data_IF_727326304434
#
_entry.id   IF_727326304434
#
_cell.length_a   1.000
_cell.length_b   1.000
_cell.length_c   1.000
_cell.angle_alpha   90.00
_cell.angle_beta   90.00
_cell.angle_gamma   90.00
#
_symmetry.space_group_name_H-M   'P 1'
#
loop_
_entity.id
_entity.type
_entity.pdbx_description
1 polymer ?
#
# COMPACT_ATOMS: atom_id res chain seq x y z
N UNK A 1 -1.02 -19.43 9.38
CA UNK A 1 -2.02 -19.24 8.31
C UNK A 1 -1.94 -17.88 7.14
N UNK A 2 -0.91 -17.82 6.08
CA UNK A 2 -0.75 -17.52 5.61
C UNK A 2 -1.85 -17.52 4.05
N UNK A 3 -3.15 -16.68 4.72
CA UNK A 3 -4.23 -16.47 3.72
C UNK A 3 -3.61 -15.82 2.52
N UNK A 4 -4.10 -16.10 1.67
CA UNK A 4 -4.01 -15.09 -0.17
C UNK A 4 -4.55 -13.72 0.03
N UNK A 5 -3.77 -12.53 -0.15
CA UNK A 5 -4.60 -11.48 0.05
C UNK A 5 -5.65 -10.73 -1.40
N UNK A 6 -5.53 -11.96 -2.04
CA UNK A 6 -6.80 -12.00 -3.17
C UNK A 6 -8.24 -11.96 -2.74
N UNK A 7 -7.96 -12.62 -1.43
CA UNK A 7 -9.44 -13.79 -0.96
C UNK A 7 -9.77 -12.92 0.50
N UNK A 8 -9.00 -11.74 0.68
CA UNK A 8 -9.67 -11.06 1.91
C UNK A 8 -10.63 -10.07 1.21
N UNK A 9 -11.82 -9.21 2.11
CA UNK A 9 -12.16 -8.09 1.98
C UNK A 9 -11.18 -6.93 1.77
N UNK A 10 -11.30 -5.69 1.44
CA UNK A 10 -10.82 -4.72 1.23
C UNK A 10 -10.18 -4.10 3.02
N UNK A 11 -11.20 -4.08 3.43
CA UNK A 11 -10.55 -3.89 5.07
C UNK A 11 -10.12 -4.50 5.76
N UNK A 12 -9.94 -5.40 5.72
CA UNK A 12 -9.32 -6.87 5.94
C UNK A 12 -8.03 -6.73 5.47
N UNK A 13 -7.89 -6.95 4.25
CA UNK A 13 -6.68 -7.04 3.60
C UNK A 13 -6.13 -5.55 4.22
N UNK A 14 -6.45 -3.81 4.54
CA UNK A 14 -5.75 -3.36 4.62
C UNK A 14 -5.34 -3.11 6.23
N UNK A 15 -6.04 -4.12 7.08
CA UNK A 15 -5.41 -4.52 8.37
C UNK A 15 -4.34 -5.35 8.34
N UNK A 16 -4.61 -6.06 7.48
CA UNK A 16 -3.65 -7.92 7.41
C UNK A 16 -2.15 -6.89 6.78
N UNK A 17 -2.47 -5.98 5.95
CA UNK A 17 -0.92 -5.32 5.41
C UNK A 17 0.00 -4.37 5.93
N UNK A 18 -0.91 -3.73 7.15
CA UNK A 18 -0.50 -3.08 8.52
C UNK A 18 -0.05 -4.16 9.38
N UNK A 19 -0.67 -5.29 9.29
CA UNK A 19 -0.61 -6.13 10.77
C UNK A 19 1.31 -7.03 10.41
N UNK A 20 1.40 -7.40 8.97
CA UNK A 20 2.56 -7.85 8.23
C UNK A 20 3.25 -6.53 8.40
N UNK A 21 2.98 -5.35 7.92
CA UNK A 21 4.28 -4.04 8.04
C UNK A 21 4.69 -4.04 9.62
N UNK A 22 3.86 -4.39 10.57
CA UNK A 22 4.87 -3.75 11.70
C UNK A 22 5.47 -5.28 12.45
N UNK A 23 4.83 -6.55 11.92
CA UNK A 23 5.67 -7.67 11.92
C UNK A 23 7.08 -7.21 11.16
N UNK A 24 7.12 -6.96 10.20
CA UNK A 24 8.50 -7.07 9.22
C UNK A 24 9.62 -5.64 9.95
N UNK A 25 8.68 -4.51 10.68
CA UNK A 25 9.46 -3.76 10.95
C UNK A 25 10.08 -4.51 12.47
N UNK A 26 9.34 -5.33 13.25
CA UNK A 26 9.79 -6.37 14.42
C UNK A 26 11.10 -7.06 14.10
N UNK A 27 11.46 -7.03 13.15
CA UNK A 27 12.11 -8.05 12.44
C UNK A 27 11.79 -10.07 12.59
N UNK A 28 10.29 -9.87 12.76
CA UNK A 28 9.72 -10.96 12.42
C UNK A 28 10.55 -11.45 10.87
N UNK A 29 10.97 -13.25 11.26
CA UNK A 29 11.23 -13.57 10.09
C UNK A 29 10.26 -13.49 8.67
N UNK A 30 10.77 -13.92 7.29
CA UNK A 30 9.45 -13.90 6.21
C UNK A 30 8.29 -12.98 6.63
N UNK A 31 8.26 -11.80 6.93
CA UNK A 31 7.01 -10.79 7.32
C UNK A 31 7.30 -9.93 6.34
N UNK A 32 8.53 -9.97 5.93
CA UNK A 32 8.46 -8.85 4.52
C UNK A 32 8.04 -9.29 3.64
N UNK A 33 8.24 -10.55 2.99
CA UNK A 33 7.62 -11.19 1.77
C UNK A 33 6.14 -11.08 2.21
N UNK A 34 5.85 -11.33 3.53
CA UNK A 34 4.35 -11.46 3.38
C UNK A 34 3.72 -10.21 3.71
N UNK A 35 4.20 -8.85 4.16
CA UNK A 35 3.62 -7.78 4.12
C UNK A 35 3.29 -7.34 2.52
N UNK A 36 4.84 -7.36 1.61
CA UNK A 36 4.92 -7.03 0.06
C UNK A 36 3.90 -7.41 -0.68
N UNK A 37 3.52 -8.95 -0.61
CA UNK A 37 2.19 -9.72 -1.41
C UNK A 37 0.87 -8.85 -0.71
N UNK A 38 0.86 -8.46 0.47
CA UNK A 38 -0.52 -7.49 0.92
C UNK A 38 -0.71 -6.49 0.13
N UNK A 39 1.06 -5.51 0.12
CA UNK A 39 0.76 -4.23 -0.52
C UNK A 39 0.74 -4.56 -1.10
N UNK A 40 0.98 -5.32 -2.19
CA UNK A 40 1.08 -5.59 -3.70
C UNK A 40 -0.20 -5.53 -3.89
N UNK A 41 -1.25 -6.57 -3.15
CA UNK A 41 -2.69 -6.69 -3.80
C UNK A 41 -3.83 -5.47 -3.21
N UNK A 42 -2.94 -4.56 -2.13
CA UNK A 42 -3.57 -2.91 -1.78
C UNK A 42 -3.82 -2.30 -2.93
N UNK A 43 -1.99 -2.54 -3.62
CA UNK A 43 -1.74 -1.33 -4.92
C UNK A 43 -2.78 -1.67 -6.26
N UNK A 44 -2.76 -2.99 -6.59
CA UNK A 44 -3.73 -3.36 -7.60
C UNK A 44 -5.84 -2.89 -7.20
N UNK A 45 -5.52 -3.27 -6.60
CA UNK A 45 -7.27 -2.98 -6.09
C UNK A 45 -7.16 -1.37 -5.62
N UNK A 46 -6.42 -0.53 -4.62
CA UNK A 46 -6.60 0.74 -4.55
C UNK A 46 -6.19 1.76 -5.69
N UNK A 47 -5.05 1.45 -6.79
CA UNK A 47 -4.73 2.20 -7.49
C UNK A 47 -5.34 2.21 -9.11
N UNK A 48 -5.99 1.04 -9.15
CA UNK A 48 -6.37 0.74 -10.43
C UNK A 48 -8.20 1.25 -10.70
N UNK A 49 -8.45 1.33 -9.08
CA UNK A 49 -9.94 2.40 -9.46
C UNK A 49 -10.31 3.84 -9.35
N UNK A 50 -8.99 4.10 -9.50
CA UNK A 50 -8.98 5.74 -9.59
C UNK A 50 -9.29 6.01 -11.63
N UNK A 51 -11.01 6.48 -11.89
CA UNK A 51 -11.32 6.25 -13.26
C UNK A 51 -10.64 7.61 -13.83
N UNK A 52 -9.61 6.76 -14.81
CA UNK A 52 -9.24 7.89 -16.15
C UNK A 52 -9.78 8.32 -17.21
N UNK A 53 -10.34 9.71 -16.40
CA UNK A 53 -10.56 10.56 -16.70
C UNK A 53 -9.29 11.66 -17.29
N UNK A 54 -9.02 10.45 -18.64
CA UNK A 54 -8.07 11.70 -19.58
C UNK A 54 -7.11 12.80 -19.33
N UNK A 55 -5.97 12.95 -19.14
CA UNK A 55 -5.50 13.23 -19.16
C UNK A 55 -3.64 13.00 -19.87
N UNK A 56 -2.69 13.19 -21.00
CA UNK A 56 -2.00 13.10 -21.26
C UNK A 56 -0.82 14.14 -21.15
N UNK A 57 0.55 13.35 -20.61
CA UNK A 57 1.66 14.77 -19.93
C UNK A 57 1.65 15.69 -18.95
N UNK A 58 2.45 15.34 -18.01
CA UNK A 58 3.80 16.56 -17.81
C UNK A 58 2.68 17.28 -16.45
N UNK A 59 3.84 17.60 -15.35
CA UNK A 59 3.76 18.81 -14.45
C UNK A 59 2.68 18.77 -13.55
N UNK A 60 2.99 18.40 -11.81
CA UNK A 60 2.34 19.44 -11.08
C UNK A 60 2.42 20.17 -10.65
N UNK A 61 2.16 21.57 -9.76
CA UNK A 61 1.42 20.96 -8.82
C UNK A 61 -0.17 21.90 -8.05
N UNK A 62 -0.12 21.28 -6.50
CA UNK A 62 -1.06 22.11 -5.58
C UNK A 62 -2.23 21.83 -5.05
N UNK A 63 -2.80 21.54 -4.12
CA UNK A 63 -3.59 21.60 -2.85
C UNK A 63 -5.07 20.66 -2.82
N UNK A 64 -5.02 20.19 -2.01
CA UNK A 64 -5.83 20.03 -0.88
C UNK A 64 -5.97 18.66 -0.24
N UNK A 65 -5.82 18.18 0.89
CA UNK A 65 -5.53 17.03 1.77
C UNK A 65 -4.33 16.37 1.43
N UNK A 66 -4.01 15.85 2.28
CA UNK A 66 -2.81 14.81 2.22
C UNK A 66 -3.45 13.33 1.85
N UNK A 67 -3.37 12.84 0.43
CA UNK A 67 -4.01 11.59 0.06
C UNK A 67 -2.96 10.73 0.85
N UNK A 68 -3.73 9.55 1.50
CA UNK A 68 -2.83 8.39 2.85
C UNK A 68 -1.48 7.89 1.97
N UNK A 69 -1.25 7.97 0.07
CA UNK A 69 -0.70 8.00 -0.22
C UNK A 69 0.63 8.32 -0.06
N UNK A 70 0.49 9.58 0.16
CA UNK A 70 1.70 10.66 0.79
C UNK A 70 2.53 10.34 2.04
N UNK A 71 1.73 9.49 3.08
CA UNK A 71 1.54 9.21 4.39
C UNK A 71 2.88 7.91 3.84
N UNK A 72 2.58 6.96 2.97
CA UNK A 72 3.39 5.87 2.04
C UNK A 72 4.67 6.25 1.69
N UNK A 73 4.30 7.29 1.21
CA UNK A 73 5.63 7.86 0.25
C UNK A 73 6.53 8.67 0.87
N UNK A 74 6.33 8.94 2.05
CA UNK A 74 7.29 9.97 3.13
C UNK A 74 8.05 8.34 3.72
N UNK A 75 7.22 7.57 4.36
CA UNK A 75 7.94 5.95 4.55
C UNK A 75 8.29 5.39 3.98
N UNK A 76 8.68 5.80 2.60
CA UNK A 76 9.58 4.91 2.07
C UNK A 76 11.01 5.63 1.79
N UNK A 77 10.96 6.83 2.13
CA UNK A 77 12.15 8.02 2.24
C UNK A 77 12.54 7.85 3.21
N UNK A 78 12.46 7.42 4.65
CA UNK A 78 12.79 7.19 6.08
C UNK A 78 13.60 6.45 5.80
N UNK A 79 13.63 5.38 5.20
CA UNK A 79 14.37 3.94 5.28
C UNK A 79 15.75 3.70 4.52
N UNK A 80 16.63 5.29 4.33
CA UNK A 80 17.88 5.15 3.72
C UNK A 80 18.99 6.04 4.59
#
# INVERSE_FOLDING_TARGET
MNTAPDRLPDEALLQRARFWRLSAMRGVRGAREIAHWHEAEVRRRFTDHQPSSQVPTRSTPLQSGMPWCSLWRRFLKRCK
#
